data_IF_744989203364
#
_entry.id   IF_744989203364
#
_cell.length_a   1.000
_cell.length_b   1.000
_cell.length_c   1.000
_cell.angle_alpha   90.00
_cell.angle_beta   90.00
_cell.angle_gamma   90.00
#
_symmetry.space_group_name_H-M   'P 1'
#
loop_
_entity.id
_entity.type
_entity.pdbx_description
1 polymer ?
#
# COMPACT_ATOMS: atom_id res chain seq x y z
N UNK A 1 4.75 9.38 4.75
CA UNK A 1 5.23 7.70 5.46
C UNK A 1 4.39 6.53 4.43
N UNK A 2 3.58 6.28 4.27
CA UNK A 2 3.28 5.14 3.80
C UNK A 2 3.69 4.75 1.92
N UNK A 3 3.37 5.93 1.40
CA UNK A 3 4.55 5.92 0.25
C UNK A 3 5.84 5.19 0.31
N UNK A 4 6.40 6.31 1.03
CA UNK A 4 7.96 5.46 1.53
C UNK A 4 8.07 4.10 1.64
N UNK A 5 7.25 3.37 2.82
CA UNK A 5 7.47 1.99 2.93
C UNK A 5 6.61 1.41 1.62
N UNK A 6 5.88 1.94 0.92
CA UNK A 6 5.58 0.61 -0.04
C UNK A 6 6.83 0.87 -1.37
N UNK A 7 7.72 2.00 -1.38
CA UNK A 7 8.78 2.18 -2.34
C UNK A 7 9.90 1.16 -1.49
N UNK A 8 9.86 1.50 -0.32
CA UNK A 8 10.73 -0.16 0.48
C UNK A 8 10.32 -1.40 0.43
N UNK A 9 9.50 -1.70 -0.44
CA UNK A 9 8.93 -2.71 -0.62
C UNK A 9 7.99 -3.57 0.50
N UNK A 10 7.28 -2.80 1.53
CA UNK A 10 6.15 -2.42 2.43
C UNK A 10 4.93 -2.97 1.50
N UNK A 11 4.85 -3.88 0.98
CA UNK A 11 3.41 -4.23 -0.27
C UNK A 11 2.40 -4.44 0.68
N UNK A 12 2.40 -4.99 1.67
CA UNK A 12 0.94 -5.87 2.05
C UNK A 12 0.61 -4.85 3.00
N UNK A 13 -0.72 -4.41 3.25
CA UNK A 13 -1.14 -3.81 5.01
C UNK A 13 -1.18 -4.13 6.21
N UNK A 14 -1.04 -5.51 6.39
CA UNK A 14 -0.71 -6.05 7.93
C UNK A 14 0.84 -5.37 7.99
N UNK A 15 1.27 -5.59 7.07
CA UNK A 15 3.10 -4.94 7.09
C UNK A 15 3.12 -3.41 7.52
N UNK A 16 2.44 -2.75 6.33
CA UNK A 16 2.27 -1.34 6.71
C UNK A 16 1.69 -1.08 8.03
N UNK A 17 0.60 -1.81 8.49
CA UNK A 17 0.34 -1.02 10.05
C UNK A 17 1.48 -1.70 10.94
N UNK A 18 1.51 -2.59 10.55
CA UNK A 18 3.21 -2.89 11.19
C UNK A 18 4.38 -1.71 11.85
N UNK A 19 4.31 -1.26 11.06
CA UNK A 19 5.82 -0.38 10.62
C UNK A 19 5.25 1.05 11.07
N UNK A 20 3.65 1.29 10.54
CA UNK A 20 3.39 2.62 10.80
C UNK A 20 2.75 2.18 12.72
N UNK A 21 2.53 1.36 13.11
CA UNK A 21 1.90 1.30 14.50
C UNK A 21 0.29 2.15 13.83
N UNK A 22 -0.17 2.15 12.85
CA UNK A 22 -1.25 3.06 13.73
C UNK A 22 -2.37 1.85 13.20
N UNK A 23 -3.41 2.64 13.19
CA UNK A 23 -4.48 1.37 13.43
C UNK A 23 -5.33 0.80 11.84
N UNK A 24 -6.02 -0.20 12.17
CA UNK A 24 -6.65 -0.50 10.61
C UNK A 24 -7.21 -0.01 9.56
N UNK A 25 -8.29 0.70 10.56
CA UNK A 25 -9.10 1.74 9.80
C UNK A 25 -8.31 2.87 9.38
N UNK A 26 -7.22 3.81 9.96
CA UNK A 26 -6.61 4.64 9.43
C UNK A 26 -5.91 4.30 8.24
N UNK A 27 -5.50 3.02 8.92
CA UNK A 27 -4.10 2.08 7.17
C UNK A 27 -5.45 2.07 5.98
N UNK A 28 -6.56 1.50 6.41
CA UNK A 28 -7.47 1.39 5.35
C UNK A 28 -7.89 2.61 4.15
N UNK A 29 -8.06 3.42 4.87
CA UNK A 29 -8.84 5.07 4.62
C UNK A 29 -7.35 5.50 4.05
N UNK A 30 -6.50 5.59 4.40
CA UNK A 30 -4.89 6.20 3.55
C UNK A 30 -4.86 5.48 2.41
N UNK A 31 -4.70 3.84 2.62
CA UNK A 31 -4.45 3.32 1.49
C UNK A 31 -5.68 3.42 0.32
N UNK A 32 -6.49 3.21 0.60
CA UNK A 32 -8.18 3.51 -0.58
C UNK A 32 -7.54 5.27 -1.12
N UNK A 33 -7.75 6.16 -0.18
CA UNK A 33 -7.42 7.59 -0.55
C UNK A 33 -5.98 7.28 -1.70
N UNK A 34 -4.87 7.27 -1.03
CA UNK A 34 -3.48 7.09 -1.77
C UNK A 34 -4.03 6.14 -3.32
N UNK A 35 -4.89 5.44 -3.23
CA UNK A 35 -5.50 4.67 -4.78
C UNK A 35 -6.15 5.07 -5.77
N UNK A 36 -7.29 5.90 -4.34
CA UNK A 36 -8.34 6.69 -5.57
C UNK A 36 -7.38 7.96 -6.20
N UNK A 37 -6.32 8.69 -5.50
CA UNK A 37 -5.83 9.57 -6.38
C UNK A 37 -4.58 9.28 -7.55
N UNK A 38 -4.70 7.48 -7.45
CA UNK A 38 -3.13 7.29 -8.41
C UNK A 38 -2.11 7.17 -7.79
N UNK A 39 -1.46 6.91 -6.15
CA UNK A 39 0.03 7.18 -5.92
C UNK A 39 0.20 6.07 -5.95
N UNK A 40 -0.57 4.78 -5.82
CA UNK A 40 -0.40 3.14 -5.83
C UNK A 40 -1.63 2.90 -6.41
N UNK A 41 -1.46 1.20 -6.48
CA UNK A 41 -1.95 0.35 -6.84
C UNK A 41 -2.49 -0.64 -6.30
N UNK A 42 -3.82 -1.09 -5.85
CA UNK A 42 -4.24 -2.03 -5.18
C UNK A 42 -4.33 -3.47 -6.46
N UNK A 43 -3.33 -4.49 -6.11
CA UNK A 43 -3.27 -6.05 -6.73
C UNK A 43 -3.92 -6.76 -6.15
N UNK A 44 -4.89 -7.19 -6.52
CA UNK A 44 -5.98 -8.62 -5.54
C UNK A 44 -5.48 -9.75 -6.47
N UNK A 45 -5.03 -10.81 -5.98
CA UNK A 45 -4.66 -12.06 -6.28
C UNK A 45 -5.49 -12.94 -5.25
N UNK A 46 -6.44 -14.25 -6.43
CA UNK A 46 -7.38 -14.68 -6.30
C UNK A 46 -6.59 -16.34 -5.99
N UNK A 47 -6.04 -15.97 -5.31
CA UNK A 47 -5.10 -17.64 -4.46
C UNK A 47 -6.05 -18.12 -3.87
N UNK A 48 -5.41 -19.13 -3.07
CA UNK A 48 -6.07 -20.55 -2.01
C UNK A 48 -6.01 -19.48 -0.71
N UNK A 49 -5.40 -18.80 -0.38
CA UNK A 49 -5.87 -17.17 0.57
C UNK A 49 -5.63 -16.27 -0.15
N UNK A 50 -6.99 -15.44 0.02
CA UNK A 50 -7.05 -14.34 -0.74
C UNK A 50 -5.66 -13.43 -0.26
N UNK A 51 -4.90 -12.52 -1.09
CA UNK A 51 -3.53 -11.85 -1.47
C UNK A 51 -4.07 -10.30 -1.57
N UNK A 52 -3.11 -9.22 -0.75
CA UNK A 52 -3.07 -8.15 -1.42
C UNK A 52 -2.33 -7.17 -1.12
N UNK A 53 -1.48 -6.80 -2.70
CA UNK A 53 -0.48 -6.17 -2.08
C UNK A 53 -0.86 -4.67 -3.23
N UNK A 54 0.78 -3.60 -2.28
CA UNK A 54 0.04 -2.51 -3.18
C UNK A 54 1.76 -1.96 -3.89
N UNK A 55 1.98 -1.18 -5.09
CA UNK A 55 2.48 -0.80 -4.99
C UNK A 55 2.72 0.57 -5.89
N UNK A 56 3.96 1.29 -5.98
CA UNK A 56 3.49 2.90 -6.55
C UNK A 56 3.35 2.67 -8.12
N UNK A 57 2.43 3.63 -8.57
CA UNK A 57 2.37 3.96 -9.68
C UNK A 57 3.44 4.19 -10.59
N UNK A 58 3.12 4.08 -11.79
CA UNK A 58 4.75 4.17 -12.52
C UNK A 58 5.33 6.03 -12.58
N UNK A 59 4.06 6.73 -12.19
CA UNK A 59 4.06 8.50 -12.43
C UNK A 59 5.22 8.73 -11.20
N UNK A 60 5.16 7.38 -9.52
CA UNK A 60 5.61 7.89 -8.69
C UNK A 60 7.19 6.91 -8.24
N UNK A 61 7.36 6.58 -9.60
CA UNK A 61 8.11 5.20 -9.03
C UNK A 61 9.90 6.33 -9.22
N UNK A 62 9.74 7.26 -9.50
CA UNK A 62 10.65 7.95 -9.73
C UNK A 62 10.81 8.86 -8.89
N UNK A 63 10.80 8.60 -7.69
CA UNK A 63 10.92 9.48 -6.46
C UNK A 63 12.48 9.38 -6.32
N UNK A 64 13.40 11.03 -6.27
CA UNK A 64 14.89 10.43 -6.43
C UNK A 64 15.55 10.76 -5.03
#
# INVERSE_FOLDING_TARGET
>A
MLIYYISDGYIRPGNLQRKTMADRRVITNQLNELVQHGFIKKNEFNTKIPKVEFELTRQYKTLP
#
